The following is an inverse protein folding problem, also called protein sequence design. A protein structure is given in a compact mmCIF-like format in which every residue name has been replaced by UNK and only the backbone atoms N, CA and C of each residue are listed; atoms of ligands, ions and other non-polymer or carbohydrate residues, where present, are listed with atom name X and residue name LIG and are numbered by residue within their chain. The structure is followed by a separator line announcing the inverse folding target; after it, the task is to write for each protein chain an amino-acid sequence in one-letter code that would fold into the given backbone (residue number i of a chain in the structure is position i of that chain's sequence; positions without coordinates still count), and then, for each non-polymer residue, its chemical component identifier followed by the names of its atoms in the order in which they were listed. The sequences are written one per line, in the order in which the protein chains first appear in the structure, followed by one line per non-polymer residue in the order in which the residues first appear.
data_IF_249781561047
#
_entry.id   IF_249781561047
#
_cell.length_a   1.000
_cell.length_b   1.000
_cell.length_c   1.000
_cell.angle_alpha   90.00
_cell.angle_beta   90.00
_cell.angle_gamma   90.00
#
_symmetry.space_group_name_H-M   'P 1'
#
loop_
_entity.id
_entity.type
_entity.pdbx_description
1 polymer ?
#
# COMPACT_ATOMS: atom_id res chain seq x y z
N UNK A 1 20.83 -22.05 19.12
CA UNK A 1 21.30 -23.23 18.36
C UNK A 1 21.01 -22.89 17.40
N UNK A 2 21.10 -22.83 15.74
CA UNK A 2 20.80 -23.07 15.02
C UNK A 2 21.04 -24.13 14.20
N UNK A 3 20.23 -25.23 14.22
CA UNK A 3 20.12 -26.37 13.77
C UNK A 3 20.45 -25.93 11.79
N UNK A 4 22.05 -26.22 11.34
CA UNK A 4 22.14 -25.55 9.71
C UNK A 4 21.64 -27.36 9.00
N UNK A 5 20.67 -27.59 8.87
CA UNK A 5 20.34 -28.64 8.18
C UNK A 5 21.56 -28.96 6.77
N UNK A 6 22.39 -30.03 6.96
CA UNK A 6 22.94 -29.94 5.62
C UNK A 6 22.29 -30.01 4.44
N UNK A 7 20.87 -30.19 4.01
CA UNK A 7 20.25 -30.12 2.75
C UNK A 7 20.17 -28.81 1.98
N UNK A 8 20.53 -27.83 2.78
CA UNK A 8 20.87 -26.31 2.24
C UNK A 8 22.01 -26.18 1.20
N UNK A 9 23.47 -27.28 1.13
CA UNK A 9 23.95 -27.02 0.46
C UNK A 9 24.30 -27.82 -0.93
N UNK A 10 23.74 -29.08 -0.61
CA UNK A 10 23.41 -30.11 -1.50
C UNK A 10 22.99 -29.18 -2.66
N UNK A 11 21.58 -28.49 -2.49
CA UNK A 11 21.07 -27.68 -3.60
C UNK A 11 21.62 -26.56 -4.08
N UNK A 12 22.49 -25.89 -3.26
CA UNK A 12 23.42 -24.75 -4.29
C UNK A 12 24.15 -25.35 -5.04
N UNK A 13 24.75 -26.10 -4.19
CA UNK A 13 25.81 -26.58 -5.49
C UNK A 13 25.57 -27.73 -6.66
N UNK A 14 24.05 -28.51 -6.65
CA UNK A 14 23.64 -28.35 -7.91
C UNK A 14 23.40 -27.16 -8.71
N UNK A 15 22.65 -26.10 -7.86
CA UNK A 15 22.49 -25.01 -8.75
C UNK A 15 23.45 -23.99 -9.49
N UNK A 16 24.77 -24.53 -8.91
CA UNK A 16 26.10 -23.77 -9.58
C UNK A 16 26.74 -24.44 -10.59
N UNK A 17 26.73 -25.72 -10.74
CA UNK A 17 26.95 -26.50 -11.61
C UNK A 17 26.08 -26.60 -13.04
N UNK A 18 24.58 -26.41 -12.72
CA UNK A 18 23.92 -26.21 -14.03
C UNK A 18 24.22 -24.71 -14.29
N UNK A 19 24.71 -23.75 -13.72
CA UNK A 19 24.91 -22.49 -14.21
C UNK A 19 26.06 -22.52 -14.97
N UNK A 20 27.27 -23.08 -14.57
CA UNK A 20 28.60 -22.87 -15.23
C UNK A 20 28.62 -24.11 -16.60
N UNK A 21 27.02 -25.29 -16.13
CA UNK A 21 27.02 -25.89 -17.97
C UNK A 21 26.51 -24.72 -19.11
N UNK A 22 25.59 -23.89 -18.48
CA UNK A 22 25.09 -23.06 -19.41
C UNK A 22 25.44 -21.87 -19.92
N UNK A 23 26.51 -21.40 -18.93
CA UNK A 23 27.45 -20.60 -19.22
C UNK A 23 28.56 -21.33 -20.32
N UNK A 24 28.83 -22.17 -20.17
CA UNK A 24 29.63 -23.06 -21.16
C UNK A 24 28.70 -23.16 -22.59
N UNK A 25 27.88 -23.73 -22.44
CA UNK A 25 27.12 -23.75 -23.87
C UNK A 25 26.96 -22.51 -24.83
N UNK A 26 26.56 -21.74 -24.03
CA UNK A 26 26.30 -20.06 -24.79
C UNK A 26 27.36 -19.69 -25.13
N UNK A 27 28.89 -19.83 -24.34
CA UNK A 27 29.88 -19.40 -24.92
C UNK A 27 30.35 -19.87 -26.13
N UNK A 28 30.11 -21.29 -26.38
CA UNK A 28 30.35 -22.15 -27.21
C UNK A 28 29.25 -21.96 -28.76
N UNK A 29 27.78 -21.04 -28.10
CA UNK A 29 27.08 -20.58 -29.32
C UNK A 29 27.51 -19.28 -29.68
N UNK A 30 28.03 -18.51 -29.03
CA UNK A 30 28.76 -17.31 -28.98
C UNK A 30 29.91 -17.02 -30.09
N UNK A 31 30.95 -17.88 -29.94
CA UNK A 31 31.60 -18.57 -30.75
C UNK A 31 31.34 -18.54 -32.36
N UNK A 32 30.05 -19.30 -32.41
CA UNK A 32 29.46 -19.58 -33.97
C UNK A 32 28.67 -18.19 -34.85
N UNK A 33 28.28 -17.49 -33.72
CA UNK A 33 27.03 -16.60 -34.31
C UNK A 33 27.54 -15.22 -33.52
N UNK A 34 27.68 -14.23 -34.05
CA UNK A 34 28.31 -12.42 -34.16
C UNK A 34 28.33 -11.86 -32.58
N UNK A 35 30.09 -12.74 -31.62
CA UNK A 35 30.12 -12.68 -30.71
C UNK A 35 29.97 -11.42 -29.94
N UNK A 36 29.44 -10.35 -30.26
CA UNK A 36 28.88 -9.43 -29.56
C UNK A 36 26.92 -9.03 -29.15
N UNK A 37 26.37 -10.09 -30.17
CA UNK A 37 25.01 -10.10 -29.89
C UNK A 37 24.71 -11.47 -28.77
N UNK A 38 25.98 -12.20 -29.18
CA UNK A 38 25.96 -13.48 -28.05
C UNK A 38 26.29 -13.00 -26.84
N UNK A 39 27.27 -12.22 -26.78
CA UNK A 39 27.85 -11.59 -25.37
C UNK A 39 26.73 -11.00 -24.48
N UNK A 40 25.79 -10.05 -25.73
CA UNK A 40 24.80 -9.03 -24.90
C UNK A 40 23.49 -9.63 -24.39
N UNK A 41 23.24 -11.03 -24.83
CA UNK A 41 22.35 -12.19 -24.53
C UNK A 41 22.68 -12.72 -23.11
N UNK A 42 23.88 -12.98 -23.32
CA UNK A 42 24.79 -13.71 -21.78
C UNK A 42 25.12 -12.84 -21.32
N UNK A 43 25.24 -11.95 -20.95
CA UNK A 43 25.28 -11.27 -20.19
C UNK A 43 23.71 -10.38 -19.09
N UNK A 44 22.88 -10.43 -20.54
CA UNK A 44 21.56 -10.01 -19.82
C UNK A 44 21.01 -11.49 -19.24
N UNK A 45 21.38 -12.27 -19.57
CA UNK A 45 20.95 -13.81 -19.02
C UNK A 45 21.64 -13.94 -17.43
N UNK A 46 22.57 -13.74 -17.18
CA UNK A 46 23.50 -13.64 -16.25
C UNK A 46 23.01 -12.75 -15.42
N UNK A 47 22.64 -11.56 -15.69
CA UNK A 47 22.29 -10.58 -15.19
C UNK A 47 20.94 -10.78 -14.74
N UNK A 48 19.98 -11.50 -15.34
CA UNK A 48 18.56 -11.94 -15.36
C UNK A 48 18.68 -12.93 -14.01
N UNK A 49 19.42 -13.82 -14.64
CA UNK A 49 19.40 -15.19 -13.21
C UNK A 49 20.14 -14.92 -11.95
N UNK A 50 21.28 -13.55 -11.88
CA UNK A 50 21.44 -13.44 -10.88
C UNK A 50 20.50 -12.70 -10.19
N UNK A 51 19.44 -11.46 -10.51
CA UNK A 51 18.38 -10.32 -10.22
C UNK A 51 17.68 -11.58 -9.85
N UNK A 52 16.88 -13.27 -10.72
CA UNK A 52 16.34 -13.90 -10.22
C UNK A 52 16.80 -14.69 -8.55
N UNK A 53 18.14 -15.10 -8.36
CA UNK A 53 18.32 -15.70 -7.54
C UNK A 53 18.11 -14.22 -6.33
N UNK A 54 18.39 -13.36 -6.53
CA UNK A 54 18.43 -12.23 -5.51
C UNK A 54 16.70 -12.42 -4.92
N UNK A 55 16.07 -12.27 -5.83
CA UNK A 55 14.38 -12.30 -5.62
C UNK A 55 13.97 -13.97 -4.97
N UNK A 56 14.27 -14.63 -5.29
CA UNK A 56 14.21 -15.90 -4.73
C UNK A 56 14.87 -15.98 -2.95
N UNK A 57 16.17 -15.37 -2.44
CA UNK A 57 16.44 -15.00 -1.23
C UNK A 57 15.57 -13.94 -0.41
N UNK A 58 15.24 -12.81 -1.47
CA UNK A 58 14.27 -12.45 -0.98
C UNK A 58 13.06 -11.55 -1.37
N UNK A 59 12.22 -12.46 -1.38
CA UNK A 59 10.72 -12.21 -2.25
C UNK A 59 10.19 -10.99 -2.02
N UNK A 60 10.30 -10.79 -0.73
CA UNK A 60 9.57 -9.35 -0.10
C UNK A 60 9.56 -8.03 -1.03
N UNK A 61 10.80 -8.48 -2.14
CA UNK A 61 11.41 -7.14 -3.26
C UNK A 61 10.67 -7.27 -3.73
N UNK A 62 9.61 -8.10 -4.45
CA UNK A 62 8.65 -8.00 -5.39
C UNK A 62 7.25 -7.01 -4.63
N UNK A 63 7.13 -7.56 -3.58
CA UNK A 63 5.87 -6.74 -2.87
C UNK A 63 6.42 -5.37 -2.87
N UNK A 64 7.61 -5.10 -2.68
CA UNK A 64 8.26 -4.08 -2.60
C UNK A 64 7.66 -2.60 -4.08
N UNK A 65 8.35 -3.32 -5.09
CA UNK A 65 7.91 -3.06 -6.08
C UNK A 65 6.46 -2.57 -6.62
N UNK A 66 5.39 -3.58 -6.21
CA UNK A 66 4.41 -3.77 -6.56
C UNK A 66 3.52 -2.56 -5.82
N UNK A 67 4.33 -2.16 -4.07
CA UNK A 67 3.67 -0.82 -3.11
C UNK A 67 4.16 0.01 -3.88
N UNK A 68 5.33 0.74 -4.41
CA UNK A 68 5.65 1.89 -4.94
C UNK A 68 5.24 1.80 -6.39
N UNK A 69 4.90 0.48 -7.55
CA UNK A 69 3.92 0.79 -8.68
C UNK A 69 2.73 1.82 -7.95
N UNK A 70 2.00 1.24 -6.95
CA UNK A 70 0.99 1.21 -6.54
C UNK A 70 0.73 2.94 -5.99
N UNK A 71 2.32 3.44 -5.38
CA UNK A 71 2.14 4.90 -5.51
C UNK A 71 2.16 6.03 -6.62
N UNK A 72 2.68 5.12 -7.83
CA UNK A 72 2.52 5.93 -9.01
C UNK A 72 1.54 5.80 -9.87
N UNK A 73 0.55 5.03 -9.48
CA UNK A 73 -0.84 5.07 -10.44
C UNK A 73 -0.14 5.74 -11.91
N UNK A 74 -0.78 6.86 -11.82
CA UNK A 74 -1.01 7.70 -13.49
C UNK A 74 0.35 7.84 -13.93
N UNK A 75 0.94 8.33 -12.99
CA UNK A 75 2.74 8.20 -14.01
C UNK A 75 3.23 6.79 -13.67
N UNK A 76 2.81 5.89 -13.25
CA UNK A 76 3.65 4.77 -13.62
C UNK A 76 2.94 3.72 -15.05
N UNK A 77 2.24 4.71 -15.51
CA UNK A 77 1.60 4.43 -16.69
C UNK A 77 2.70 4.34 -17.78
N UNK A 78 3.03 2.77 -18.46
CA UNK A 78 4.54 2.87 -19.63
C UNK A 78 3.79 2.98 -20.69
N UNK A 79 4.65 4.17 -21.36
CA UNK A 79 4.47 4.84 -23.12
C UNK A 79 3.21 4.71 -23.26
N UNK A 80 1.62 5.17 -22.14
CA UNK A 80 0.58 5.85 -22.51
C UNK A 80 -0.40 4.58 -22.35
N UNK A 81 0.36 3.45 -22.29
CA UNK A 81 -0.82 2.06 -22.26
C UNK A 81 -1.25 1.90 -21.29
N UNK A 82 -2.45 1.92 -20.80
CA UNK A 82 -3.21 1.29 -19.66
C UNK A 82 -2.02 0.48 -18.27
N UNK A 83 -0.51 0.26 -18.90
CA UNK A 83 -0.27 -1.26 -17.66
C UNK A 83 0.93 0.23 -17.56
N UNK A 84 0.66 -0.02 -15.76
CA UNK A 84 1.43 0.18 -14.98
C UNK A 84 2.49 -0.65 -13.97
N UNK A 85 3.03 0.66 -13.59
CA UNK A 85 4.48 -0.39 -12.50
C UNK A 85 4.28 -1.18 -11.70
N UNK A 86 2.89 -1.41 -11.12
CA UNK A 86 1.86 -2.11 -10.17
C UNK A 86 1.91 -3.26 -10.99
N UNK A 87 1.28 -3.30 -12.09
CA UNK A 87 1.28 -4.43 -13.20
C UNK A 87 2.43 -5.43 -12.99
N UNK A 88 3.53 -5.08 -13.38
CA UNK A 88 5.19 -5.10 -13.78
C UNK A 88 5.49 -6.09 -12.16
N UNK A 89 5.21 -5.48 -10.94
CA UNK A 89 5.22 -5.49 -9.47
C UNK A 89 4.42 -7.00 -9.47
N UNK A 90 3.13 -6.84 -9.54
CA UNK A 90 2.19 -8.18 -9.79
C UNK A 90 2.85 -9.24 -10.45
N UNK A 91 3.39 -9.05 -11.88
CA UNK A 91 3.95 -10.35 -12.46
C UNK A 91 5.26 -10.51 -11.75
N UNK A 92 5.81 -9.86 -11.38
CA UNK A 92 7.15 -10.12 -10.48
C UNK A 92 6.56 -11.03 -9.65
N UNK A 93 5.81 -10.61 -8.68
CA UNK A 93 5.27 -11.18 -7.45
C UNK A 93 4.72 -12.29 -7.89
N UNK A 94 3.79 -12.87 -9.04
CA UNK A 94 3.55 -14.42 -9.40
C UNK A 94 4.71 -15.32 -9.39
N UNK A 95 6.04 -14.26 -10.67
CA UNK A 95 6.67 -15.03 -11.03
C UNK A 95 7.55 -15.97 -9.76
N UNK A 96 8.24 -14.83 -8.74
CA UNK A 96 8.97 -15.39 -7.42
C UNK A 96 7.89 -16.69 -7.09
N UNK A 97 6.79 -16.15 -6.47
CA UNK A 97 5.98 -17.62 -6.09
C UNK A 97 5.70 -18.69 -7.07
N UNK A 98 5.62 -18.69 -8.33
CA UNK A 98 5.71 -19.71 -8.62
C UNK A 98 7.24 -20.35 -8.49
N UNK A 99 8.34 -19.80 -9.48
CA UNK A 99 9.84 -19.87 -8.77
C UNK A 99 9.92 -20.93 -7.30
N UNK A 100 9.55 -20.00 -6.48
CA UNK A 100 9.29 -20.29 -4.79
C UNK A 100 8.82 -21.97 -4.74
N UNK A 101 7.78 -22.32 -4.87
CA UNK A 101 7.47 -23.35 -5.55
C UNK A 101 8.20 -24.41 -5.47
N UNK A 102 8.66 -24.52 -7.56
CA UNK A 102 9.57 -24.87 -7.80
C UNK A 102 11.16 -25.57 -7.12
N UNK A 103 11.49 -24.61 -6.51
CA UNK A 103 12.56 -24.07 -6.26
C UNK A 103 13.14 -24.76 -4.63
N UNK A 104 11.81 -24.59 -3.59
CA UNK A 104 12.17 -24.95 -2.03
C UNK A 104 10.97 -26.14 -1.98
N UNK A 105 10.20 -26.97 -3.38
CA UNK A 105 8.80 -27.90 -3.11
C UNK A 105 8.15 -27.79 -2.29
N UNK A 106 8.02 -26.51 -1.71
CA UNK A 106 6.85 -26.38 -0.54
C UNK A 106 5.69 -25.87 -1.31
N UNK A 107 4.75 -26.56 -1.69
CA UNK A 107 3.74 -26.56 -2.17
C UNK A 107 1.99 -25.74 -0.62
N UNK A 108 2.98 -25.74 0.35
CA UNK A 108 1.96 -25.37 1.60
C UNK A 108 1.64 -23.76 1.40
N UNK A 109 0.34 -23.72 1.26
CA UNK A 109 -0.21 -22.16 1.00
C UNK A 109 -1.27 -21.62 2.52
N UNK A 110 -0.42 -20.61 2.65
CA UNK A 110 -0.99 -19.70 3.84
C UNK A 110 -2.61 -19.32 4.27
N UNK A 111 -3.04 -19.81 5.10
CA UNK A 111 -4.64 -19.97 4.85
C UNK A 111 -4.69 -18.26 6.08
N UNK A 112 -5.49 -17.36 6.15
CA UNK A 112 -6.11 -16.44 6.41
C UNK A 112 -7.41 -16.94 7.32
N UNK A 113 -7.82 -16.20 8.57
CA UNK A 113 -9.30 -16.13 9.52
C UNK A 113 -10.26 -15.16 8.35
N UNK A 114 -9.93 -15.06 7.46
CA UNK A 114 -10.59 -13.89 6.47
C UNK A 114 -10.80 -14.78 5.10
N UNK A 115 -10.27 -15.92 5.04
CA UNK A 115 -10.61 -16.76 3.97
C UNK A 115 -12.11 -17.24 3.53
N UNK A 116 -12.76 -17.24 4.58
CA UNK A 116 -14.29 -18.03 4.43
C UNK A 116 -15.07 -16.53 4.05
N UNK A 117 -15.11 -15.36 5.27
CA UNK A 117 -15.72 -14.18 4.73
C UNK A 117 -15.61 -13.50 3.97
N UNK A 118 -14.21 -13.60 2.93
CA UNK A 118 -13.94 -13.36 1.98
C UNK A 118 -14.55 -14.01 0.29
N UNK A 119 -14.25 -15.28 0.72
CA UNK A 119 -15.25 -16.15 -0.72
C UNK A 119 -16.44 -15.76 -0.56
N UNK A 120 -17.40 -15.65 0.61
CA UNK A 120 -18.63 -15.62 1.18
C UNK A 120 -18.82 -14.17 0.07
N UNK A 121 -18.37 -12.68 0.50
CA UNK A 121 -17.63 -11.72 -0.26
C UNK A 121 -18.15 -11.84 -1.67
N UNK A 122 -17.14 -12.65 -2.05
CA UNK A 122 -16.85 -12.63 -3.44
C UNK A 122 -18.10 -13.70 -4.15
N UNK A 123 -18.46 -14.96 -3.72
CA UNK A 123 -19.55 -15.36 -4.07
C UNK A 123 -20.54 -14.08 -4.34
N UNK A 124 -20.99 -13.56 -3.30
CA UNK A 124 -22.18 -12.53 -3.39
C UNK A 124 -22.11 -11.66 -4.81
N UNK A 125 -20.77 -10.98 -4.59
CA UNK A 125 -20.51 -9.95 -5.62
C UNK A 125 -20.77 -10.87 -7.32
N UNK A 126 -20.46 -12.01 -7.22
CA UNK A 126 -20.67 -12.84 -8.58
C UNK A 126 -22.33 -13.33 -8.91
N UNK A 127 -22.83 -13.81 -7.52
CA UNK A 127 -24.27 -13.73 -7.94
C UNK A 127 -25.35 -12.24 -7.86
N UNK A 128 -24.40 -11.40 -7.25
CA UNK A 128 -25.24 -10.36 -8.00
C UNK A 128 -24.86 -9.52 -9.31
N UNK A 129 -23.69 -9.95 -10.12
CA UNK A 129 -23.63 -9.88 -11.60
C UNK A 129 -24.52 -10.42 -12.16
N UNK A 130 -25.22 -11.25 -11.83
CA UNK A 130 -26.36 -11.80 -12.36
C UNK A 130 -27.89 -11.42 -12.87
N UNK A 131 -27.83 -10.15 -11.77
CA UNK A 131 -28.68 -9.36 -11.90
C UNK A 131 -28.97 -7.76 -12.28
N UNK A 132 -27.85 -7.23 -12.29
CA UNK A 132 -27.13 -6.49 -12.79
C UNK A 132 -27.72 -5.63 -14.40
N UNK A 133 -27.81 -4.73 -14.26
CA UNK A 133 -28.54 -4.85 -15.86
C UNK A 133 -26.93 -4.29 -16.66
N UNK A 134 -25.93 -3.59 -16.10
CA UNK A 134 -24.23 -3.08 -16.40
C UNK A 134 -23.19 -4.69 -16.21
N UNK A 135 -23.86 -5.61 -17.17
CA UNK A 135 -22.98 -6.80 -16.86
C UNK A 135 -21.38 -6.23 -16.93
N UNK A 136 -21.06 -6.02 -18.12
CA UNK A 136 -19.81 -5.83 -18.78
C UNK A 136 -18.52 -5.18 -17.71
N UNK A 137 -19.97 -3.28 -17.03
CA UNK A 137 -18.89 -2.95 -16.07
C UNK A 137 -18.59 -3.44 -15.09
N UNK A 138 -19.80 -4.36 -14.46
CA UNK A 138 -20.00 -5.30 -13.11
C UNK A 138 -18.51 -6.42 -13.36
N UNK A 139 -18.72 -6.86 -14.42
CA UNK A 139 -17.23 -8.19 -14.57
C UNK A 139 -16.28 -7.36 -14.81
N UNK A 140 -15.92 -6.44 -14.98
CA UNK A 140 -14.55 -5.73 -14.96
C UNK A 140 -14.46 -5.41 -13.43
N UNK A 141 -15.57 -4.50 -12.48
CA UNK A 141 -15.30 -4.42 -11.38
C UNK A 141 -15.20 -5.64 -10.61
N UNK A 142 -15.86 -6.65 -10.56
CA UNK A 142 -15.28 -8.19 -10.22
C UNK A 142 -14.06 -8.65 -10.47
N UNK A 143 -13.41 -8.49 -11.27
CA UNK A 143 -12.47 -9.22 -11.93
C UNK A 143 -11.13 -8.50 -11.04
N UNK A 144 -11.58 -7.17 -10.70
CA UNK A 144 -10.60 -5.89 -10.10
C UNK A 144 -10.26 -6.45 -8.69
N UNK A 145 -11.57 -6.78 -7.94
CA UNK A 145 -11.58 -7.34 -6.70
C UNK A 145 -11.07 -8.37 -6.17
N UNK A 146 -11.29 -9.81 -7.68
CA UNK A 146 -10.52 -10.69 -7.26
C UNK A 146 -8.81 -10.87 -7.83
N UNK A 147 -8.62 -9.62 -8.54
CA UNK A 147 -7.16 -9.37 -8.90
C UNK A 147 -6.52 -8.59 -7.29
N UNK A 148 -7.28 -8.57 -6.85
CA UNK A 148 -6.70 -7.50 -5.09
C UNK A 148 -6.97 -8.62 -4.39
N UNK A 149 -8.08 -9.48 -3.94
CA UNK A 149 -7.56 -11.14 -3.35
C UNK A 149 -6.31 -11.78 -3.62
N UNK A 150 -5.94 -11.46 -4.98
CA UNK A 150 -5.12 -12.68 -5.23
C UNK A 150 -3.47 -11.91 -5.16
N UNK A 151 -3.94 -10.65 -5.31
CA UNK A 151 -2.68 -9.66 -4.06
C UNK A 151 -2.31 -10.34 -2.68
N UNK A 152 -3.10 -9.92 -2.43
CA UNK A 152 -3.22 -10.38 -0.70
C UNK A 152 -2.93 -11.40 -0.56
N UNK A 153 -3.25 -12.39 -1.38
CA UNK A 153 -2.53 -14.15 -1.29
C UNK A 153 -1.31 -14.42 -1.25
N UNK A 154 -0.54 -13.78 -2.68
CA UNK A 154 0.69 -13.74 -2.77
C UNK A 154 1.82 -13.18 -2.16
N UNK A 155 1.52 -11.82 -1.83
CA UNK A 155 1.72 -11.16 -0.49
C UNK A 155 1.63 -11.87 0.86
N UNK A 156 0.68 -12.33 1.30
CA UNK A 156 0.65 -13.37 2.51
C UNK A 156 2.26 -14.85 2.08
N UNK A 157 1.36 -15.19 1.38
CA UNK A 157 2.82 -16.69 1.24
C UNK A 157 4.21 -16.38 0.44
N UNK A 158 4.54 -14.79 0.44
CA UNK A 158 5.71 -14.73 -0.49
C UNK A 158 6.24 -14.22 0.66
N UNK A 159 5.86 -13.39 1.71
CA UNK A 159 6.72 -12.78 3.20
C UNK A 159 6.23 -13.90 4.24
N UNK A 160 7.59 -14.73 4.33
CA UNK A 160 8.02 -15.77 5.22
C UNK A 160 8.42 -14.78 6.60
N UNK A 161 9.47 -14.06 6.39
CA UNK A 161 10.17 -13.40 7.68
C UNK A 161 9.69 -11.92 8.08
N UNK A 162 10.07 -12.03 9.05
CA UNK A 162 9.47 -10.68 9.40
C UNK A 162 10.29 -9.28 9.22
N UNK A 163 11.49 -9.14 8.80
CA UNK A 163 12.03 -8.33 7.62
C UNK A 163 11.73 -7.83 6.98
N UNK A 164 10.77 -8.68 6.28
CA UNK A 164 10.78 -8.38 4.88
C UNK A 164 8.93 -7.49 5.42
N UNK A 165 7.91 -8.10 6.32
CA UNK A 165 7.05 -6.95 6.93
C UNK A 165 7.58 -5.90 6.96
N UNK A 166 8.31 -5.45 7.84
CA UNK A 166 9.14 -4.43 8.25
C UNK A 166 9.07 -3.30 6.82
N UNK A 167 10.43 -3.74 5.71
CA UNK A 167 10.63 -3.06 4.54
C UNK A 167 9.72 -2.62 4.23
N UNK A 168 8.35 -3.32 3.56
CA UNK A 168 7.42 -3.40 2.99
C UNK A 168 6.70 -1.80 3.67
N UNK A 169 6.23 -2.18 5.00
CA UNK A 169 5.52 -1.46 5.75
C UNK A 169 5.92 0.36 5.49
N UNK A 170 7.62 0.17 5.73
CA UNK A 170 9.01 1.23 5.93
C UNK A 170 8.61 2.07 4.37
N UNK A 171 8.64 1.32 3.18
CA UNK A 171 8.22 1.49 1.63
C UNK A 171 7.09 2.53 1.67
N UNK A 172 5.90 1.61 2.85
CA UNK A 172 4.75 2.44 2.01
C UNK A 172 4.27 3.64 3.09
N UNK A 173 4.56 3.90 4.26
CA UNK A 173 4.87 5.05 4.67
C UNK A 173 6.01 6.15 3.98
N UNK A 174 7.18 5.68 3.42
CA UNK A 174 8.18 6.27 2.77
C UNK A 174 7.37 6.90 1.67
N UNK A 175 6.48 6.20 0.47
CA UNK A 175 6.32 6.53 -0.76
C UNK A 175 5.20 7.29 -0.58
N UNK A 176 4.26 7.17 0.98
CA UNK A 176 3.14 7.97 1.15
C UNK A 176 4.17 9.11 1.73
N UNK A 177 4.86 9.43 2.34
CA UNK A 177 5.22 10.58 2.78
C UNK A 177 5.69 11.74 1.53
N UNK A 178 6.00 11.09 1.06
CA UNK A 178 6.74 11.98 -0.81
C UNK A 178 5.69 12.32 -1.06
N UNK A 179 5.00 11.53 -1.44
CA UNK A 179 3.21 11.86 -1.97
C UNK A 179 2.64 12.88 -1.32
N UNK A 180 2.81 12.96 -0.07
CA UNK A 180 2.00 13.80 0.99
C UNK A 180 3.20 15.00 0.88
N UNK A 181 4.58 15.04 0.52
CA UNK A 181 5.25 16.26 0.58
C UNK A 181 4.67 16.97 -0.79
N UNK A 182 4.87 16.16 -2.12
CA UNK A 182 4.30 16.66 -3.24
C UNK A 182 3.00 17.36 -3.31
N UNK A 183 2.16 16.84 -2.19
CA UNK A 183 0.35 17.19 -2.38
C UNK A 183 0.79 18.31 -1.50
N UNK A 184 1.65 18.91 -0.41
CA UNK A 184 2.02 19.47 0.47
C UNK A 184 2.71 21.11 -0.68
N UNK A 185 3.40 20.67 -1.80
CA UNK A 185 3.73 21.80 -2.51
C UNK A 185 2.89 22.11 -3.19
N UNK A 186 1.86 21.11 -3.56
CA UNK A 186 0.95 21.84 -4.91
C UNK A 186 0.46 22.94 -4.03
N UNK A 187 -0.05 22.95 -3.12
CA UNK A 187 -1.02 24.21 -2.11
C UNK A 187 0.27 25.43 -1.94
N UNK A 188 1.55 24.94 -1.77
CA UNK A 188 2.17 26.74 -1.23
C UNK A 188 2.21 26.73 -2.64
N UNK A 189 2.35 26.38 -4.43
CA UNK A 189 2.72 27.20 -5.48
C UNK A 189 1.52 28.18 -5.89
N UNK A 190 0.50 27.42 -5.50
CA UNK A 190 -1.08 27.80 -6.05
C UNK A 190 -1.84 28.89 -4.99
N UNK A 191 -1.66 30.28 -5.54
CA UNK A 191 -2.03 31.53 -5.26
C UNK A 191 -3.61 31.36 -4.88
N UNK A 192 -3.93 30.54 -5.72
CA UNK A 192 -5.47 30.58 -5.87
C UNK A 192 -6.21 29.83 -4.80
N UNK A 193 -5.13 28.63 -4.56
CA UNK A 193 -5.61 27.82 -3.38
C UNK A 193 -5.79 28.50 -1.67
N UNK A 194 -4.61 29.37 -1.68
CA UNK A 194 -4.82 30.11 -0.54
C UNK A 194 -5.65 30.74 -0.34
N UNK A 195 -5.85 31.99 -1.20
CA UNK A 195 -7.07 32.54 -1.49
C UNK A 195 -8.17 32.04 -1.23
N UNK A 196 -9.22 30.86 -1.64
CA UNK A 196 -10.01 29.99 -1.33
C UNK A 196 -9.93 29.40 -0.43
N UNK A 197 -9.04 29.28 0.37
CA UNK A 197 -9.52 28.51 2.10
C UNK A 197 -9.38 29.76 2.99
N UNK A 198 -9.17 30.97 2.84
CA UNK A 198 -10.24 32.21 3.74
C UNK A 198 -11.63 32.73 3.58
N UNK A 199 -12.34 31.59 2.36
CA UNK A 199 -13.61 31.96 1.81
C UNK A 199 -14.44 31.14 1.88
N UNK A 200 -13.97 29.77 3.15
CA UNK A 200 -14.57 28.61 3.51
C UNK A 200 -15.39 27.79 2.63
N UNK A 201 -14.73 26.59 2.79
CA UNK A 201 -15.14 24.92 2.53
C UNK A 201 -16.47 24.68 1.52
N UNK A 202 -15.52 24.29 0.29
CA UNK A 202 -16.19 22.94 0.21
C UNK A 202 -15.76 22.44 -1.96
N UNK A 203 -16.48 23.55 -2.33
CA UNK A 203 -16.57 23.42 -4.19
C UNK A 203 -15.28 23.79 -4.86
N UNK A 204 -14.14 24.67 -3.99
CA UNK A 204 -13.34 25.42 -4.44
C UNK A 204 -11.79 24.79 -4.20
N UNK A 205 -11.61 23.93 -3.50
CA UNK A 205 -10.25 22.99 -3.12
C UNK A 205 -10.36 21.81 -4.14
N UNK A 206 -8.84 22.05 -5.24
CA UNK A 206 -8.95 21.21 -5.61
C UNK A 206 -8.31 19.76 -4.83
N UNK A 207 -9.07 18.44 -5.03
CA UNK A 207 -8.95 17.85 -3.93
C UNK A 207 -7.27 17.07 -4.54
N UNK A 208 -6.92 16.47 -3.56
CA UNK A 208 -5.55 16.01 -3.64
C UNK A 208 -5.82 14.93 -4.03
N UNK A 209 -5.05 14.39 -5.17
CA UNK A 209 -4.96 13.18 -5.83
C UNK A 209 -3.30 12.86 -6.40
N UNK A 210 -2.82 13.50 -6.69
CA UNK A 210 -1.76 13.47 -6.88
C UNK A 210 -1.02 12.57 -8.30
N UNK A 211 -0.40 11.84 -8.05
CA UNK A 211 -0.29 10.70 -8.64
C UNK A 211 -1.44 9.30 -8.68
N UNK A 212 -2.46 9.77 -7.76
CA UNK A 212 -3.98 9.08 -8.32
C UNK A 212 -4.94 10.25 -9.12
N UNK A 213 -5.80 9.52 -10.02
CA UNK A 213 -6.73 9.93 -11.08
C UNK A 213 -7.82 10.32 -9.67
N UNK A 214 -8.21 9.92 -8.78
CA UNK A 214 -9.20 10.05 -8.06
C UNK A 214 -8.56 10.26 -6.80
N UNK A 215 -8.90 11.70 -6.06
CA UNK A 215 -8.86 12.07 -4.67
C UNK A 215 -9.16 10.51 -3.26
N UNK A 216 -10.19 10.07 -3.53
CA UNK A 216 -10.58 8.98 -2.75
C UNK A 216 -9.48 7.74 -2.48
N UNK A 217 -9.14 7.46 -4.07
CA UNK A 217 -7.77 6.45 -4.02
C UNK A 217 -6.55 7.37 -3.32
N UNK A 218 -5.97 7.91 -3.22
CA UNK A 218 -5.03 8.65 -2.98
C UNK A 218 -5.41 9.34 -1.27
N UNK A 219 -6.35 8.97 -0.65
CA UNK A 219 -6.79 8.95 0.87
C UNK A 219 -6.85 7.18 1.54
N UNK A 220 -7.19 6.58 0.35
CA UNK A 220 -7.23 5.25 0.97
C UNK A 220 -5.82 4.98 1.33
N UNK A 221 -4.94 5.38 0.25
CA UNK A 221 -3.53 4.92 0.25
C UNK A 221 -2.86 5.68 1.54
N UNK A 222 -3.12 6.96 1.69
CA UNK A 222 -2.67 7.44 2.92
C UNK A 222 -3.15 7.26 4.57
N UNK A 223 -4.53 7.32 4.34
CA UNK A 223 -4.97 6.09 5.52
C UNK A 223 -4.28 4.83 6.03
N UNK A 224 -4.15 3.97 5.18
CA UNK A 224 -3.22 2.61 5.08
C UNK A 224 -1.94 2.99 5.70
N UNK A 225 -1.25 3.92 4.96
CA UNK A 225 0.28 4.39 5.39
C UNK A 225 -0.06 4.69 7.08
N UNK A 226 -0.86 5.59 6.98
CA UNK A 226 -1.07 6.22 8.57
C UNK A 226 -1.47 4.92 9.50
N UNK A 227 -2.18 4.28 9.19
CA UNK A 227 -2.18 2.91 10.23
C UNK A 227 -1.35 2.33 10.20
N UNK A 228 -0.20 1.82 9.58
CA UNK A 228 0.38 1.54 9.20
C UNK A 228 1.94 2.10 10.36
N UNK A 229 2.01 3.03 9.88
CA UNK A 229 3.33 3.79 10.68
C UNK A 229 2.65 4.19 12.43
N UNK A 230 1.46 4.35 12.46
CA UNK A 230 0.88 3.99 13.94
C UNK A 230 0.98 2.93 14.68
N UNK A 231 1.03 1.92 13.77
CA UNK A 231 1.35 0.36 14.71
C UNK A 231 2.79 0.65 15.01
N UNK A 232 3.71 0.98 13.69
CA UNK A 232 4.82 1.03 14.02
C UNK A 232 5.45 1.97 15.48
N UNK A 233 5.10 3.57 15.08
CA UNK A 233 5.47 4.62 16.16
C UNK A 233 4.30 3.88 17.76
N UNK A 234 3.33 3.20 17.73
CA UNK A 234 3.13 2.76 19.13
C UNK A 234 3.45 1.63 19.79
N UNK A 235 3.68 0.54 18.74
CA UNK A 235 3.81 -1.11 19.14
C UNK A 235 5.31 -1.43 18.71
N UNK A 236 6.00 -0.67 17.64
CA UNK A 236 7.29 -1.12 17.45
C UNK A 236 8.18 -0.87 18.34
N UNK A 237 9.60 -2.00 18.68
CA UNK A 237 10.95 -1.48 19.11
C UNK A 237 11.88 -0.56 18.33
N UNK A 238 11.87 0.76 18.10
CA UNK A 238 12.79 1.66 17.32
C UNK A 238 12.58 2.67 18.42
N UNK A 239 14.34 3.04 18.06
CA UNK A 239 14.66 3.39 18.67
C UNK A 239 14.27 5.54 18.86
N UNK A 240 14.53 6.01 20.10
CA UNK A 240 13.89 7.64 20.08
C UNK A 240 13.71 8.26 18.98
N UNK A 241 14.97 8.90 18.57
CA UNK A 241 15.20 9.78 17.45
C UNK A 241 14.60 8.80 16.10
N UNK A 242 14.25 7.61 16.17
CA UNK A 242 13.50 7.77 14.36
C UNK A 242 12.04 7.21 14.95
N UNK A 243 11.71 7.16 16.47
CA UNK A 243 10.10 7.37 16.81
C UNK A 243 9.75 9.32 16.27
N UNK A 244 10.75 9.97 16.72
CA UNK A 244 10.38 11.65 16.67
C UNK A 244 10.32 11.73 14.98
N UNK A 245 11.17 10.85 13.90
CA UNK A 245 11.17 10.87 12.66
C UNK A 245 10.11 10.72 11.91
N UNK A 246 9.58 9.43 12.58
CA UNK A 246 8.27 8.81 12.38
C UNK A 246 7.03 9.81 12.68
N UNK A 247 7.17 10.62 13.56
CA UNK A 247 6.00 11.31 14.13
C UNK A 247 6.02 12.65 13.27
N UNK A 248 7.00 13.17 12.56
CA UNK A 248 6.87 14.32 11.80
C UNK A 248 6.40 13.71 10.34
N UNK A 249 6.66 12.18 9.93
CA UNK A 249 6.39 11.87 8.95
C UNK A 249 4.76 11.70 8.77
N UNK A 250 4.54 10.83 10.19
CA UNK A 250 2.89 11.28 9.93
C UNK A 250 2.21 12.11 10.49
N UNK A 251 2.74 13.23 10.86
CA UNK A 251 1.56 14.73 10.42
C UNK A 251 1.71 15.23 9.31
N UNK A 252 2.97 14.84 8.35
CA UNK A 252 2.85 15.27 6.89
C UNK A 252 1.53 14.56 6.18
N UNK A 253 2.03 13.08 6.40
CA UNK A 253 1.13 12.37 5.83
C UNK A 253 -0.59 12.13 6.39
N UNK A 254 -1.05 13.01 7.27
CA UNK A 254 -2.25 13.67 8.20
C UNK A 254 -2.66 14.60 7.56
N UNK A 255 -1.72 15.99 7.27
CA UNK A 255 -2.34 17.08 6.72
C UNK A 255 -2.40 17.09 5.01
N UNK A 256 -1.54 15.90 4.56
CA UNK A 256 -2.37 15.54 2.99
C UNK A 256 -3.56 14.87 3.03
N UNK A 257 -3.88 13.90 3.73
CA UNK A 257 -4.85 13.25 4.27
C UNK A 257 -6.14 14.33 4.55
N UNK A 258 -6.01 15.28 5.34
CA UNK A 258 -6.87 16.54 5.66
C UNK A 258 -7.58 16.86 4.17
N UNK A 259 -6.78 17.44 3.47
CA UNK A 259 -6.88 17.98 2.59
C UNK A 259 -7.22 16.95 0.56
N UNK A 260 -7.22 15.91 1.15
CA UNK A 260 -7.83 14.83 -0.02
C UNK A 260 -9.95 15.19 0.41
N UNK A 261 -10.10 15.53 1.67
CA UNK A 261 -11.59 15.72 1.93
C UNK A 261 -12.49 14.76 1.58
N UNK A 262 -11.98 13.57 1.96
CA UNK A 262 -12.45 12.09 1.47
C UNK A 262 -13.24 11.54 3.24
N UNK A 263 -14.33 11.91 3.34
CA UNK A 263 -14.89 11.86 4.44
C UNK A 263 -15.25 9.92 4.40
N UNK A 264 -14.99 9.08 3.78
CA UNK A 264 -15.09 7.88 3.74
C UNK A 264 -13.85 7.26 4.33
N UNK A 265 -12.09 8.16 3.70
CA UNK A 265 -11.10 7.59 4.35
C UNK A 265 -11.20 8.02 5.78
N UNK A 266 -11.63 9.30 6.56
CA UNK A 266 -11.55 9.69 7.42
C UNK A 266 -12.87 8.15 8.78
N UNK A 267 -13.81 7.97 8.45
CA UNK A 267 -14.70 7.01 8.83
C UNK A 267 -13.91 5.84 9.38
N UNK A 268 -13.14 5.39 8.29
CA UNK A 268 -12.19 4.33 8.42
C UNK A 268 -11.12 4.29 8.87
N UNK A 269 -10.09 5.50 9.12
CA UNK A 269 -9.48 5.58 9.44
C UNK A 269 -9.14 5.39 11.01
N UNK A 270 -10.28 6.09 11.53
CA UNK A 270 -10.67 6.28 12.75
C UNK A 270 -11.06 5.21 13.74
N UNK A 271 -11.99 4.03 13.29
CA UNK A 271 -12.08 3.10 13.54
C UNK A 271 -10.86 1.65 13.64
N UNK A 272 -10.09 2.10 12.83
CA UNK A 272 -8.78 1.40 12.70
C UNK A 272 -7.79 1.86 13.23
N UNK A 273 -7.64 2.78 13.87
CA UNK A 273 -6.48 3.51 14.70
C UNK A 273 -7.21 3.15 16.41
N UNK A 274 -8.34 3.23 16.39
CA UNK A 274 -8.68 2.60 17.75
C UNK A 274 -8.33 1.29 17.99
N UNK A 275 -8.87 0.36 17.16
CA UNK A 275 -7.91 -0.93 17.19
C UNK A 275 -6.35 -0.75 17.55
N UNK A 276 -5.58 -0.25 16.38
CA UNK A 276 -3.97 -0.13 16.57
C UNK A 276 -3.26 0.65 18.20
N UNK A 277 -4.45 1.22 18.92
CA UNK A 277 -4.32 1.34 19.48
C UNK A 277 -4.78 0.88 20.98
N UNK A 278 -5.89 -0.10 20.93
CA UNK A 278 -6.15 -0.81 22.09
C UNK A 278 -5.25 -1.84 22.16
N UNK A 279 -4.52 -2.33 21.35
CA UNK A 279 -3.24 -3.13 20.97
C UNK A 279 -1.94 -2.52 21.66
N UNK A 280 -2.04 -1.52 21.92
CA UNK A 280 -0.62 -0.63 22.80
C UNK A 280 -0.77 -0.98 24.00
N UNK A 281 0.29 -0.94 24.62
CA UNK A 281 0.65 -0.85 25.95
C UNK A 281 0.45 0.44 26.72
N UNK A 282 0.29 1.62 25.59
CA UNK A 282 -0.03 2.88 26.25
C UNK A 282 -1.79 3.15 26.07
N UNK A 283 -2.92 2.08 25.66
CA UNK A 283 -3.90 2.40 25.69
C UNK A 283 -4.51 3.71 26.87
N UNK A 284 -4.40 3.74 27.76
CA UNK A 284 -5.31 4.07 28.76
C UNK A 284 -4.74 5.54 28.88
N UNK A 285 -3.53 5.61 28.63
CA UNK A 285 -3.25 6.88 28.42
C UNK A 285 -3.40 7.99 26.93
N UNK A 286 -3.79 7.09 25.95
CA UNK A 286 -4.33 7.88 24.71
C UNK A 286 -5.62 7.55 24.56
N UNK A 287 -6.56 6.86 25.42
CA UNK A 287 -7.75 6.98 25.68
C UNK A 287 -8.17 8.20 26.01
N UNK A 288 -7.35 8.23 27.82
CA UNK A 288 -8.04 9.31 28.79
C UNK A 288 -7.83 10.35 28.11
N UNK A 289 -6.63 10.74 27.63
CA UNK A 289 -5.60 12.07 26.67
C UNK A 289 -6.57 12.48 25.76
N UNK A 290 -6.82 11.33 25.05
CA UNK A 290 -7.70 11.54 23.50
C UNK A 290 -9.25 12.16 23.97
N UNK A 291 -9.84 11.68 24.81
CA UNK A 291 -11.24 11.91 25.85
C UNK A 291 -11.30 13.53 26.23
N UNK A 292 -9.88 13.69 27.06
CA UNK A 292 -10.04 15.02 27.69
C UNK A 292 -9.50 16.34 26.50
N UNK A 293 -8.88 15.82 25.24
CA UNK A 293 -8.58 16.28 24.20
C UNK A 293 -9.78 16.69 23.56
N UNK A 294 -10.39 15.89 23.07
CA UNK A 294 -12.09 16.03 22.59
C UNK A 294 -12.43 16.70 23.42
N UNK A 295 -12.93 16.80 24.66
CA UNK A 295 -14.00 17.24 25.38
C UNK A 295 -13.27 19.03 25.47
N UNK A 296 -11.96 19.28 25.17
CA UNK A 296 -11.64 20.12 25.36
C UNK A 296 -11.37 21.06 23.81
N UNK A 297 -11.48 20.55 22.53
CA UNK A 297 -11.65 20.70 21.59
C UNK A 297 -13.60 21.18 21.33
N UNK A 298 -13.80 20.13 21.85
CA UNK A 298 -15.78 20.42 21.86
C UNK A 298 -15.89 21.94 22.61
N UNK A 299 -15.37 21.76 23.75
CA UNK A 299 -15.59 23.43 24.83
C UNK A 299 -15.14 24.20 23.57
N UNK A 300 -13.74 24.62 22.85
CA UNK A 300 -13.54 25.34 22.11
C UNK A 300 -14.35 25.49 21.22
N UNK A 301 -14.41 24.45 20.37
CA UNK A 301 -15.83 24.84 19.05
C UNK A 301 -16.93 25.04 19.49
N UNK A 302 -17.95 24.89 21.07
CA UNK A 302 -18.93 25.65 21.21
C UNK A 302 -18.67 27.25 21.17
N UNK A 303 -17.50 27.71 21.53
CA UNK A 303 -17.31 29.02 21.56
C UNK A 303 -17.25 29.86 20.19
N UNK A 304 -16.96 28.67 18.88
CA UNK A 304 -16.47 29.15 17.95
C UNK A 304 -17.63 29.63 17.18
N UNK A 305 -18.09 30.77 16.38
CA UNK A 305 -19.02 31.18 15.42
C UNK A 305 -19.91 30.27 14.29
N UNK A 306 -18.78 29.40 14.23
CA UNK A 306 -19.19 28.73 13.35
C UNK A 306 -20.32 27.37 13.53
N UNK A 307 -19.40 27.26 15.15
CA UNK A 307 -20.34 25.72 15.75
C UNK A 307 -21.65 26.21 15.75
N UNK A 308 -21.68 27.59 16.40
CA UNK A 308 -23.27 27.72 16.77
C UNK A 308 -24.29 28.07 15.75
N UNK A 309 -23.13 28.68 14.35
CA UNK A 309 -24.27 28.55 12.81
C UNK A 309 -24.38 26.97 12.26
N UNK A 310 -23.85 25.88 12.98
CA UNK A 310 -24.01 24.44 12.37
C UNK A 310 -25.19 24.69 13.47
N UNK A 311 -25.13 24.73 14.42
CA UNK A 311 -26.18 23.89 15.38
C UNK A 311 -27.38 24.86 15.65
N UNK A 312 -27.47 26.49 14.81
CA UNK A 312 -28.55 26.84 14.57
C UNK A 312 -29.53 26.52 13.09
N UNK A 313 -28.73 25.83 12.44
CA UNK A 313 -29.01 25.24 10.82
C UNK A 313 -30.00 24.00 11.32
N UNK A 314 -29.46 23.40 12.64
CA UNK A 314 -30.60 22.40 12.56
C UNK A 314 -32.04 21.90 13.64
N UNK A 315 -31.58 23.65 14.62
CA UNK A 315 -32.72 23.94 15.53
C UNK A 315 -33.78 25.03 14.54
N UNK A 316 -33.25 25.50 13.30
CA UNK A 316 -34.64 26.06 12.23
C UNK A 316 -35.11 24.68 11.61
N UNK A 317 -34.10 23.08 11.45
CA UNK A 317 -35.04 22.19 10.90
C UNK A 317 -36.28 21.34 11.67
N UNK A 318 -35.89 21.77 12.93
CA UNK A 318 -37.10 21.55 13.96
C UNK A 318 -38.44 22.43 14.34
N UNK A 319 -37.99 24.13 14.33
CA UNK A 319 -38.83 25.44 14.40
C UNK A 319 -39.78 25.25 12.79
N UNK A 320 -38.97 24.37 11.94
CA UNK A 320 -39.86 24.56 10.03
C UNK A 320 -41.19 23.27 10.46
N UNK A 321 -40.87 22.51 11.17
CA UNK A 321 -42.05 21.07 11.16
C UNK A 321 -42.97 21.55 12.31
N UNK A 322 -42.98 22.73 13.17
CA UNK A 322 -43.71 22.93 14.38
C UNK A 322 -45.33 24.23 13.54
N UNK A 323 -45.49 23.94 12.53
CA UNK A 323 -46.61 24.45 11.83
C UNK A 323 -47.84 23.30 11.11
#
# INVERSE_FOLDING_TARGET
MSHNSPEHSISQIALDIIFVIILAIYFLLGLKFNFVISFAILSLFIVFLWFGTQFARFPSIAVVVMVIGTSLDVLGRIMGMPVTIFHIGVLLTIFIFILRLFLYNDFSIHTTNFDLPLLFFLCLIAVSLLYTPAKEEGLVDFLRVLALVLVMYLTINIITKSEGIYIIVFTFIASAFVLSLFAAKSIAITPESLVQASLGFSKVFGRFGVTFENPNYFATYLMFALLLGFSVFLNGHIRTIYRIVLLAVLITIIFALIGTFSRAAWVAAIPSLLIVINYSKYRRFIFVGGAIASLALFGLLLQNLFFKSFVMRFSSLTQANGV
#
